data_IF_336898383006
#
_entry.id   IF_336898383006
#
_cell.length_a   1.000
_cell.length_b   1.000
_cell.length_c   1.000
_cell.angle_alpha   90.00
_cell.angle_beta   90.00
_cell.angle_gamma   90.00
#
_symmetry.space_group_name_H-M   'P 1'
#
loop_
_entity.id
_entity.type
_entity.pdbx_description
1 polymer ?
#
# COMPACT_ATOMS: atom_id res chain seq x y z
N UNK A 1 -9.65 -24.11 -3.52
CA UNK A 1 -8.38 -23.61 -3.64
C UNK A 1 -8.02 -22.62 -3.72
N UNK A 2 -8.68 -21.70 -4.67
CA UNK A 2 -8.24 -20.35 -5.10
C UNK A 2 -8.62 -19.19 -3.84
N UNK A 3 -9.55 -19.19 -3.29
CA UNK A 3 -9.72 -18.52 -2.06
C UNK A 3 -8.63 -18.64 -0.87
N UNK A 4 -7.81 -19.58 -1.04
CA UNK A 4 -6.61 -19.52 0.07
C UNK A 4 -5.74 -19.24 0.15
N UNK A 5 -5.73 -19.62 -1.69
CA UNK A 5 -4.37 -18.76 -2.73
C UNK A 5 -4.58 -17.31 -2.69
N UNK A 6 -5.49 -16.66 -3.05
CA UNK A 6 -5.63 -15.29 -3.15
C UNK A 6 -5.49 -14.49 -1.67
N UNK A 7 -6.22 -15.28 -0.68
CA UNK A 7 -5.42 -14.91 0.96
C UNK A 7 -4.34 -14.89 0.92
N UNK A 8 -3.31 -15.76 1.02
CA UNK A 8 -2.09 -15.68 1.04
C UNK A 8 -1.32 -15.12 -0.40
N UNK A 9 -1.66 -14.74 -1.28
CA UNK A 9 -0.95 -13.45 -1.92
C UNK A 9 -1.80 -12.28 -1.67
N UNK A 10 -2.21 -11.65 -1.19
CA UNK A 10 -3.07 -10.49 -0.67
C UNK A 10 -2.20 -10.68 0.61
N UNK A 11 -1.72 -11.18 1.40
CA UNK A 11 -1.01 -11.28 2.51
C UNK A 11 -0.28 -11.08 2.65
N UNK A 12 1.13 -11.67 1.15
CA UNK A 12 2.13 -11.22 0.60
C UNK A 12 2.41 -10.20 0.33
N UNK A 13 1.28 -9.44 -0.96
CA UNK A 13 1.02 -7.88 -1.72
C UNK A 13 1.13 -7.09 -0.43
N UNK A 14 0.58 -6.85 0.56
CA UNK A 14 0.67 -6.10 1.83
C UNK A 14 1.61 -5.87 2.91
N UNK A 15 2.27 -7.10 2.37
CA UNK A 15 3.55 -7.44 3.47
C UNK A 15 4.84 -6.55 2.85
N UNK A 16 4.76 -7.12 1.55
CA UNK A 16 5.98 -6.59 0.88
C UNK A 16 5.77 -4.90 0.74
N UNK A 17 4.79 -4.17 0.05
CA UNK A 17 3.84 -2.96 0.12
C UNK A 17 3.92 -2.55 1.35
N UNK A 18 4.28 -3.28 2.61
CA UNK A 18 4.30 -2.15 3.83
C UNK A 18 5.86 -2.44 4.30
N UNK A 19 6.74 -3.41 3.74
CA UNK A 19 7.74 -3.45 3.79
C UNK A 19 8.55 -2.35 3.01
N UNK A 20 8.57 -2.30 1.65
CA UNK A 20 8.89 -0.80 1.12
C UNK A 20 8.44 0.26 1.97
N UNK A 21 6.96 0.25 2.26
CA UNK A 21 6.95 1.26 3.31
C UNK A 21 8.18 1.73 4.56
N UNK A 22 8.07 0.82 5.15
CA UNK A 22 8.96 0.99 6.20
C UNK A 22 10.74 1.09 5.56
N UNK A 23 10.87 0.79 4.59
CA UNK A 23 12.16 1.09 4.20
C UNK A 23 12.28 2.69 3.47
N UNK A 24 11.57 3.01 2.52
CA UNK A 24 11.09 4.42 2.69
C UNK A 24 10.98 5.30 3.83
N UNK A 25 10.28 4.57 4.95
CA UNK A 25 10.27 5.98 6.34
C UNK A 25 11.90 5.79 6.60
N UNK A 26 12.37 4.54 6.80
CA UNK A 26 14.33 4.79 7.53
C UNK A 26 14.88 5.36 6.34
N UNK A 27 14.70 5.47 4.74
CA UNK A 27 15.50 6.02 4.37
C UNK A 27 15.29 7.94 4.42
N UNK A 28 14.44 7.94 4.58
CA UNK A 28 13.66 9.45 4.61
C UNK A 28 14.31 9.82 6.12
N UNK A 29 14.10 9.26 7.34
CA UNK A 29 14.64 9.21 8.44
C UNK A 29 15.71 9.30 9.24
N UNK A 30 16.55 8.15 8.60
CA UNK A 30 17.61 7.32 9.14
C UNK A 30 18.68 7.54 8.45
N UNK A 31 18.75 8.63 6.92
CA UNK A 31 19.89 8.52 5.96
C UNK A 31 19.59 9.82 5.12
N UNK A 32 20.94 10.54 5.15
CA UNK A 32 20.99 12.48 4.43
C UNK A 32 20.89 11.68 2.95
N UNK A 33 20.07 10.84 2.84
CA UNK A 33 19.65 10.69 1.22
C UNK A 33 18.54 11.89 0.89
N UNK A 34 19.41 12.97 0.61
CA UNK A 34 18.17 14.25 -0.01
C UNK A 34 17.11 13.30 -1.52
N UNK A 35 17.27 12.05 -2.11
CA UNK A 35 15.84 11.66 -2.99
C UNK A 35 15.08 10.77 -2.37
N UNK A 36 14.91 10.81 -1.03
CA UNK A 36 14.49 10.13 -0.19
C UNK A 36 13.63 11.04 0.85
N UNK A 37 13.89 12.79 0.75
CA UNK A 37 13.51 13.13 1.84
C UNK A 37 11.97 13.73 1.03
N UNK A 38 10.88 13.95 1.82
CA UNK A 38 9.68 13.69 1.33
C UNK A 38 8.89 13.16 0.25
N UNK A 39 9.71 11.92 0.39
CA UNK A 39 9.14 10.84 -0.47
C UNK A 39 7.82 10.46 -0.80
N UNK A 40 7.23 10.95 -1.62
CA UNK A 40 5.56 10.92 -1.89
C UNK A 40 4.91 9.52 -2.79
N UNK A 41 6.41 8.53 -2.27
CA UNK A 41 5.88 6.86 -2.88
C UNK A 41 5.45 6.58 -1.53
N UNK A 42 5.67 6.85 -0.22
CA UNK A 42 4.51 6.51 1.24
C UNK A 42 3.40 6.29 0.80
N UNK A 43 2.53 7.11 -0.21
CA UNK A 43 0.87 7.05 -0.08
C UNK A 43 0.44 5.75 -0.94
N UNK A 44 1.35 5.20 -1.79
CA UNK A 44 1.24 3.63 -2.18
C UNK A 44 1.74 2.31 -1.46
N UNK A 45 3.07 2.91 -1.01
CA UNK A 45 3.62 2.20 -0.47
C UNK A 45 3.86 2.75 1.21
N UNK A 46 2.30 2.33 1.97
CA UNK A 46 2.36 2.36 3.01
C UNK A 46 2.73 1.59 4.00
N UNK A 47 3.85 2.38 4.82
CA UNK A 47 4.11 1.21 5.90
C UNK A 47 3.20 0.28 6.65
N UNK A 48 2.12 1.21 7.62
CA UNK A 48 1.57 0.10 8.05
C UNK A 48 1.00 -1.18 7.34
N UNK A 49 0.77 -1.62 6.22
CA UNK A 49 0.49 -2.27 5.48
C UNK A 49 1.17 -3.72 5.96
N UNK A 50 2.31 -3.65 6.45
CA UNK A 50 3.43 -4.92 6.67
C UNK A 50 2.45 -5.30 8.21
N UNK A 51 1.97 -4.58 9.11
CA UNK A 51 1.19 -5.36 10.14
C UNK A 51 -0.13 -5.75 9.34
N UNK A 52 -1.04 -4.97 8.98
CA UNK A 52 -1.77 -5.38 8.17
C UNK A 52 -2.55 -6.41 7.81
N UNK A 53 -1.19 -6.94 6.36
CA UNK A 53 -1.29 -8.11 6.08
C UNK A 53 -1.64 -9.36 7.16
N UNK A 54 -1.68 -9.65 8.41
CA UNK A 54 -1.37 -10.80 9.12
C UNK A 54 -3.01 -10.42 9.40
N UNK A 55 -3.17 -9.48 9.29
CA UNK A 55 -5.08 -8.87 10.18
C UNK A 55 -6.04 -8.75 8.96
N UNK A 56 -5.46 -9.42 7.77
CA UNK A 56 -6.68 -9.16 6.54
C UNK A 56 -7.67 -10.39 6.49
N UNK A 57 -7.67 -11.46 7.08
CA UNK A 57 -8.45 -12.42 7.37
C UNK A 57 -9.49 -12.27 8.68
N UNK A 58 -9.33 -11.00 9.78
CA UNK A 58 -9.89 -10.92 10.38
C UNK A 58 -11.21 -10.00 10.32
N UNK A 59 -12.31 -10.42 10.61
CA UNK A 59 -13.73 -9.74 11.01
C UNK A 59 -13.67 -8.49 11.67
N UNK A 60 -12.37 -7.59 11.98
CA UNK A 60 -12.63 -7.00 12.39
C UNK A 60 -12.73 -5.22 11.71
N UNK A 61 -13.69 -4.32 12.54
CA UNK A 61 -14.43 -3.47 12.16
C UNK A 61 -12.93 -2.01 11.78
N UNK A 62 -12.23 -2.46 12.42
CA UNK A 62 -11.51 -1.48 12.27
C UNK A 62 -10.30 -1.64 10.54
N UNK A 63 -10.02 -2.86 10.49
CA UNK A 63 -9.56 -3.41 8.73
C UNK A 63 -10.82 -2.75 8.31
N UNK A 64 -11.84 -2.75 8.28
CA UNK A 64 -12.90 -2.08 7.16
C UNK A 64 -12.60 -0.61 7.15
N UNK A 65 -12.44 0.04 8.00
CA UNK A 65 -11.49 1.28 8.27
C UNK A 65 -10.94 1.62 7.49
N UNK A 66 -9.80 0.90 8.17
CA UNK A 66 -8.43 0.43 7.32
C UNK A 66 -8.01 0.65 5.54
N UNK A 67 -9.03 -0.42 5.58
CA UNK A 67 -9.28 -0.67 3.96
C UNK A 67 -9.26 0.76 3.46
N UNK A 68 -10.43 1.62 3.26
CA UNK A 68 -11.28 2.44 3.14
C UNK A 68 -10.11 3.38 2.71
N UNK A 69 -9.11 3.81 4.05
CA UNK A 69 -8.46 4.87 3.90
C UNK A 69 -7.07 4.61 3.09
N UNK A 70 -6.99 2.96 3.40
CA UNK A 70 -5.65 3.42 2.06
C UNK A 70 -6.32 3.04 0.59
N UNK A 71 -7.37 2.22 0.29
CA UNK A 71 -8.08 2.77 -0.93
C UNK A 71 -7.82 4.06 -1.08
N UNK A 72 -8.50 5.16 -0.62
CA UNK A 72 -8.14 6.33 -0.50
C UNK A 72 -7.13 7.07 -1.01
N UNK A 73 -6.03 6.63 -0.43
CA UNK A 73 -4.92 7.01 -0.48
C UNK A 73 -4.50 6.59 -1.65
N UNK A 74 -4.34 4.95 -2.33
CA UNK A 74 -4.07 4.71 -3.88
C UNK A 74 -4.80 5.72 -4.78
N UNK A 75 -5.61 5.73 -4.62
CA UNK A 75 -6.79 6.96 -5.75
C UNK A 75 -6.00 8.02 -5.31
N UNK A 76 -5.70 8.73 -4.45
CA UNK A 76 -4.81 10.18 -4.48
C UNK A 76 -3.64 9.90 -4.99
N UNK A 77 -2.75 8.98 -4.99
CA UNK A 77 -1.52 8.68 -5.60
C UNK A 77 -2.21 8.76 -7.44
N UNK A 78 -2.90 7.61 -7.71
CA UNK A 78 -2.70 7.61 -9.23
C UNK A 78 -3.53 8.73 -9.42
N UNK A 79 -3.91 9.91 -8.88
CA UNK A 79 -4.91 10.97 -9.32
C UNK A 79 -3.72 12.55 -9.28
N UNK A 80 -2.96 12.31 -8.21
CA UNK A 80 -1.86 13.44 -8.48
C UNK A 80 -0.43 12.79 -8.60
N UNK A 81 0.07 12.13 -8.95
CA UNK A 81 1.27 11.64 -8.85
C UNK A 81 2.54 12.17 -9.92
N UNK A 82 2.22 12.71 -11.07
CA UNK A 82 1.96 13.13 -12.03
C UNK A 82 2.25 14.90 -12.00
N UNK A 83 1.12 15.53 -10.79
CA UNK A 83 1.90 16.96 -10.35
C UNK A 83 2.57 16.88 -8.75
N UNK A 84 3.53 15.79 -8.68
CA UNK A 84 4.15 15.97 -7.26
C UNK A 84 5.61 16.63 -7.62
N UNK A 85 6.25 16.72 -7.09
CA UNK A 85 7.56 17.22 -6.94
C UNK A 85 8.51 15.99 -7.43
N UNK A 86 8.19 14.49 -6.72
CA UNK A 86 9.05 12.97 -6.83
C UNK A 86 7.23 12.74 -7.93
N UNK A 87 7.69 12.08 -8.45
CA UNK A 87 6.52 11.39 -9.75
C UNK A 87 6.88 9.50 -9.49
N UNK A 88 6.10 9.23 -9.28
CA UNK A 88 5.40 7.76 -8.99
C UNK A 88 6.34 7.39 -10.82
N UNK A 89 7.17 6.19 -10.26
CA UNK A 89 7.68 5.13 -11.59
C UNK A 89 6.67 4.38 -12.10
N UNK A 90 6.32 4.59 -14.05
CA UNK A 90 5.21 4.29 -14.62
C UNK A 90 5.10 3.11 -14.44
N UNK A 91 6.17 2.43 -14.64
CA UNK A 91 6.31 0.96 -14.12
C UNK A 91 5.62 0.00 -13.06
N UNK A 92 5.71 0.75 -11.79
CA UNK A 92 4.70 0.42 -10.78
C UNK A 92 3.10 0.95 -11.17
N UNK A 93 2.86 1.96 -12.05
CA UNK A 93 1.22 1.65 -12.29
C UNK A 93 0.52 -0.01 -11.83
N UNK A 94 1.01 -0.47 -12.90
CA UNK A 94 0.58 -1.99 -12.69
C UNK A 94 0.16 -2.24 -11.32
N UNK A 95 1.39 -2.23 -10.48
CA UNK A 95 0.96 -2.47 -8.98
C UNK A 95 0.37 -1.86 -7.97
N UNK A 96 0.40 -0.21 -8.24
CA UNK A 96 -0.82 0.23 -7.35
C UNK A 96 -2.15 0.03 -7.72
N UNK A 97 -2.49 -0.39 -9.31
CA UNK A 97 -3.99 -0.87 -9.85
C UNK A 97 -4.02 -1.93 -9.11
N UNK A 98 -2.94 -3.06 -8.98
CA UNK A 98 -3.19 -4.31 -8.23
C UNK A 98 -3.57 -4.08 -6.92
N UNK A 99 -2.64 -3.45 -6.09
CA UNK A 99 -3.19 -2.70 -5.22
C UNK A 99 -4.58 -2.96 -4.51
N UNK A 100 -5.08 -1.54 -5.43
CA UNK A 100 -6.48 -0.94 -5.50
C UNK A 100 -7.36 -1.66 -5.75
N UNK A 101 -7.16 -2.30 -6.43
CA UNK A 101 -8.76 -3.70 -6.45
C UNK A 101 -8.22 -4.58 -5.82
N UNK A 102 -6.90 -5.34 -5.18
CA UNK A 102 -7.22 -6.33 -4.22
C UNK A 102 -7.91 -5.77 -3.20
N UNK A 103 -7.06 -4.30 -2.53
CA UNK A 103 -7.50 -3.57 -1.54
C UNK A 103 -9.37 -3.06 -1.65
N UNK A 104 -10.02 -3.51 -2.78
CA UNK A 104 -11.19 -3.00 -2.93
C UNK A 104 -12.00 -4.49 -2.90
N UNK A 105 -11.37 -5.35 -3.17
CA UNK A 105 -12.49 -6.81 -3.51
C UNK A 105 -12.31 -7.11 -1.74
N UNK A 106 -10.91 -6.92 -1.33
CA UNK A 106 -11.00 -7.13 0.58
C UNK A 106 -11.80 -6.43 1.18
N UNK A 107 -12.39 -5.18 1.02
CA UNK A 107 -13.34 -4.41 1.93
C UNK A 107 -14.30 -5.15 1.24
N UNK A 108 -15.05 -5.41 -0.01
CA UNK A 108 -16.48 -5.84 -0.21
C UNK A 108 -16.75 -6.89 0.60
N UNK A 109 -15.60 -7.77 1.23
CA UNK A 109 -15.63 -9.12 1.57
C UNK A 109 -15.98 -8.88 3.52
N UNK A 110 -16.10 -7.46 3.53
CA UNK A 110 -16.69 -7.44 5.30
C UNK A 110 -18.03 -6.93 5.57
#
# INVERSE_FOLDING_TARGET
KAIIFLNGFDGLLFFLTGALGVLFVFMWTGTDHSMVKNNFNLIWAWPTNILVAFFLNSKRGWLKKYLILFITGLIIALLSWFFLPQQMNNALLPVVLLLLYRSFRRYQSF
#
